data_IF_183920748706
#
_entry.id   IF_183920748706
#
_cell.length_a   1.000
_cell.length_b   1.000
_cell.length_c   1.000
_cell.angle_alpha   90.00
_cell.angle_beta   90.00
_cell.angle_gamma   90.00
#
_symmetry.space_group_name_H-M   'P 1'
#
loop_
_entity.id
_entity.type
_entity.pdbx_description
1 polymer ?
#
# COMPACT_ATOMS: atom_id res chain seq x y z
N UNK A 1 40.95 -26.66 7.61
CA UNK A 1 40.16 -27.34 6.49
C UNK A 1 38.59 -26.36 7.64
N UNK A 2 38.28 -25.56 7.55
CA UNK A 2 36.74 -25.10 7.27
C UNK A 2 36.69 -23.72 6.90
N UNK A 3 35.49 -23.84 5.48
CA UNK A 3 35.66 -22.61 4.79
C UNK A 3 34.62 -21.71 5.53
N UNK A 4 34.82 -20.10 5.09
CA UNK A 4 34.83 -19.32 5.07
C UNK A 4 33.58 -19.39 4.37
N UNK A 5 32.12 -19.58 5.14
CA UNK A 5 30.86 -19.49 4.74
C UNK A 5 30.86 -18.17 4.76
N UNK A 6 31.44 -16.71 4.01
CA UNK A 6 31.05 -15.69 4.25
C UNK A 6 29.68 -15.83 3.18
N UNK A 7 28.60 -16.02 3.45
CA UNK A 7 26.93 -15.62 3.24
C UNK A 7 27.27 -13.98 3.08
N UNK A 8 27.52 -13.82 1.55
CA UNK A 8 27.39 -12.62 0.72
C UNK A 8 25.45 -12.66 1.03
N UNK A 9 25.46 -12.24 1.85
CA UNK A 9 23.78 -11.28 1.44
C UNK A 9 24.54 -10.32 0.34
N UNK A 10 23.55 -11.57 -0.64
CA UNK A 10 23.35 -10.25 -2.23
C UNK A 10 22.13 -9.05 -1.70
N UNK A 11 22.64 -8.04 -0.78
CA UNK A 11 21.98 -7.32 -0.62
C UNK A 11 21.37 -6.84 -2.11
N UNK A 12 20.54 -6.98 -2.58
CA UNK A 12 19.66 -6.41 -4.00
C UNK A 12 19.53 -5.17 -3.39
N UNK A 13 20.14 -4.44 -3.31
CA UNK A 13 19.25 -2.83 -3.63
C UNK A 13 19.11 -2.19 -5.15
N UNK A 14 17.84 -3.20 -4.78
CA UNK A 14 16.72 -2.70 -5.79
C UNK A 14 16.61 -1.72 -5.45
N UNK A 15 17.25 -0.15 -6.08
CA UNK A 15 16.57 1.12 -5.96
C UNK A 15 15.62 1.32 -6.05
N UNK A 16 14.48 1.09 -5.44
CA UNK A 16 13.09 1.80 -5.44
C UNK A 16 12.85 2.88 -6.01
N UNK A 17 12.09 3.47 -7.12
CA UNK A 17 11.68 4.66 -7.45
C UNK A 17 11.01 4.98 -6.17
N UNK A 18 12.06 6.74 -6.09
CA UNK A 18 11.10 7.38 -4.66
C UNK A 18 9.79 7.29 -4.43
N UNK A 19 8.66 7.47 -5.39
CA UNK A 19 7.65 7.37 -5.15
C UNK A 19 7.14 6.11 -4.28
N UNK A 20 7.81 5.39 -4.67
CA UNK A 20 7.35 3.80 -3.66
C UNK A 20 7.63 4.05 -2.47
N UNK A 21 8.73 5.04 -1.87
CA UNK A 21 8.79 5.12 -0.22
C UNK A 21 7.85 6.80 -0.13
N UNK A 22 7.53 6.91 -0.90
CA UNK A 22 6.08 8.36 -0.71
C UNK A 22 5.04 7.05 -1.05
N UNK A 23 4.42 6.45 -1.38
CA UNK A 23 3.35 5.45 -1.18
C UNK A 23 3.30 4.91 -0.11
N UNK A 24 4.74 4.46 0.37
CA UNK A 24 4.79 3.40 1.57
C UNK A 24 4.55 4.43 2.78
N UNK A 25 5.13 5.60 2.59
CA UNK A 25 4.51 6.50 3.96
C UNK A 25 2.86 6.95 4.03
N UNK A 26 2.71 7.22 2.43
CA UNK A 26 1.30 7.83 2.56
C UNK A 26 0.35 6.30 3.40
N UNK A 27 0.60 5.21 3.12
CA UNK A 27 0.23 3.87 3.61
C UNK A 27 0.67 3.49 4.69
N UNK A 28 1.50 3.87 5.75
CA UNK A 28 1.68 3.84 6.98
C UNK A 28 1.23 5.11 7.53
N UNK A 29 0.79 6.00 7.35
CA UNK A 29 -0.04 7.24 7.53
C UNK A 29 -1.38 7.15 7.56
N UNK A 30 -1.89 6.42 6.72
CA UNK A 30 -3.16 6.11 6.69
C UNK A 30 -3.50 4.85 7.46
N UNK A 31 -3.00 4.18 7.26
CA UNK A 31 -2.57 3.07 8.61
C UNK A 31 -3.04 3.12 9.97
N UNK A 32 -1.88 4.40 10.53
CA UNK A 32 -1.85 4.61 11.54
C UNK A 32 -2.85 5.61 11.56
N UNK A 33 -3.31 6.60 10.72
CA UNK A 33 -4.48 7.00 11.62
C UNK A 33 -5.66 6.02 11.24
N UNK A 34 -6.34 4.89 10.96
CA UNK A 34 -7.11 4.07 11.10
C UNK A 34 -6.70 3.33 12.19
N UNK A 35 -5.98 2.93 12.69
CA UNK A 35 -5.50 2.43 13.89
C UNK A 35 -5.69 3.26 15.24
N UNK A 36 -5.68 4.92 14.74
CA UNK A 36 -6.10 5.47 15.93
C UNK A 36 -7.35 5.56 16.13
N UNK A 37 -8.00 5.49 14.76
CA UNK A 37 -9.27 5.93 14.89
C UNK A 37 -10.65 4.85 15.47
N UNK A 38 -9.55 3.60 15.37
CA UNK A 38 -9.95 2.18 15.90
C UNK A 38 -10.36 2.44 17.69
N UNK A 39 -9.09 3.02 18.36
CA UNK A 39 -8.81 3.15 19.55
C UNK A 39 -9.84 4.67 19.83
N UNK A 40 -9.81 5.55 19.09
CA UNK A 40 -10.13 6.89 19.49
C UNK A 40 -12.05 6.78 19.38
N UNK A 41 -12.72 6.42 18.06
CA UNK A 41 -14.12 6.41 17.79
C UNK A 41 -14.76 5.97 18.90
N UNK A 42 -14.64 4.32 19.48
CA UNK A 42 -15.24 3.79 20.17
C UNK A 42 -15.04 4.53 21.68
N UNK A 43 -14.04 5.20 21.88
CA UNK A 43 -14.01 5.74 22.78
C UNK A 43 -14.81 7.11 22.91
N UNK A 44 -15.25 7.65 21.76
CA UNK A 44 -16.32 9.12 21.66
C UNK A 44 -17.55 8.66 21.68
N UNK A 45 -17.99 7.16 21.17
CA UNK A 45 -19.02 6.37 21.27
C UNK A 45 -19.59 7.19 19.68
N UNK A 46 -18.95 7.71 18.86
CA UNK A 46 -19.37 8.22 17.59
C UNK A 46 -18.91 7.51 16.26
N UNK A 47 -18.70 6.25 16.74
CA UNK A 47 -18.50 5.03 15.83
C UNK A 47 -19.26 4.31 14.77
N UNK A 48 -19.50 5.55 13.47
CA UNK A 48 -20.65 4.52 12.60
C UNK A 48 -19.82 3.16 11.93
N UNK A 49 -18.88 2.48 12.30
CA UNK A 49 -18.58 1.45 11.96
C UNK A 49 -17.82 0.86 13.04
N UNK A 50 -18.29 -0.69 13.11
CA UNK A 50 -17.56 -1.40 14.48
C UNK A 50 -15.78 -1.18 14.55
N UNK A 51 -15.38 -1.12 15.56
CA UNK A 51 -13.89 -0.85 16.09
C UNK A 51 -13.07 -1.80 15.11
N UNK A 52 -13.47 -3.29 14.78
CA UNK A 52 -12.43 -3.99 14.43
C UNK A 52 -12.17 -4.20 12.73
N UNK A 53 -13.01 -3.24 12.15
CA UNK A 53 -13.49 -3.31 10.88
C UNK A 53 -11.97 -2.17 10.88
N UNK A 54 -12.00 -0.82 11.54
CA UNK A 54 -10.41 -0.11 11.56
C UNK A 54 -9.01 -0.73 11.81
N UNK A 55 -8.90 -1.41 12.53
CA UNK A 55 -8.42 -2.14 12.82
C UNK A 55 -7.37 -3.42 11.62
N UNK A 56 -8.22 -3.81 11.25
CA UNK A 56 -8.29 -4.56 9.87
C UNK A 56 -7.90 -3.77 8.50
N UNK A 57 -8.52 -3.07 8.63
CA UNK A 57 -8.34 -1.95 7.09
C UNK A 57 -6.71 -1.23 7.49
N UNK A 58 -6.27 -0.98 8.65
CA UNK A 58 -5.23 -0.08 9.55
C UNK A 58 -4.57 -1.36 9.33
N UNK A 59 -3.98 -2.70 10.05
CA UNK A 59 -3.27 -3.34 10.25
C UNK A 59 -2.79 -3.90 8.40
N UNK A 60 -4.01 -3.78 7.14
CA UNK A 60 -3.74 -4.12 5.69
C UNK A 60 -3.00 -3.23 5.11
N UNK A 61 -3.12 -1.79 5.42
CA UNK A 61 -2.58 -0.81 4.85
C UNK A 61 -0.70 -0.55 5.50
N UNK A 62 -0.28 -1.29 6.50
CA UNK A 62 0.50 -1.37 7.31
C UNK A 62 1.17 -2.49 6.69
N UNK A 63 0.88 -3.54 6.20
CA UNK A 63 1.32 -4.79 5.49
C UNK A 63 1.85 -4.31 4.68
N UNK A 64 0.58 -3.93 3.33
CA UNK A 64 1.05 -3.31 1.95
C UNK A 64 2.03 -2.52 2.37
N UNK A 65 1.85 -1.26 3.09
CA UNK A 65 3.18 -0.26 3.25
C UNK A 65 4.78 -0.91 3.30
N UNK A 66 4.79 -1.67 4.00
CA UNK A 66 6.03 -2.79 4.25
C UNK A 66 6.64 -3.45 3.25
N UNK A 67 5.38 -4.15 2.52
CA UNK A 67 5.26 -5.23 1.39
C UNK A 67 6.32 -4.10 0.06
N UNK A 68 5.80 -2.50 0.21
CA UNK A 68 6.02 -1.80 -0.44
C UNK A 68 7.44 -1.64 -0.56
N UNK A 69 7.91 -1.09 0.68
CA UNK A 69 8.79 -0.78 1.37
C UNK A 69 10.27 -2.05 0.80
N UNK A 70 9.82 -2.92 1.15
CA UNK A 70 10.58 -4.64 0.94
C UNK A 70 10.66 -4.99 -0.65
N UNK A 71 10.08 -3.83 -1.71
CA UNK A 71 9.79 -4.08 -2.94
C UNK A 71 9.46 -5.30 -3.63
N UNK A 72 8.44 -6.24 -2.34
CA UNK A 72 7.95 -7.46 -2.45
C UNK A 72 6.81 -7.05 -4.19
N UNK A 73 6.86 -8.31 -4.51
CA UNK A 73 6.32 -8.66 -6.19
C UNK A 73 5.02 -8.76 -5.57
N UNK A 74 4.26 -9.49 -4.30
CA UNK A 74 2.58 -9.22 -4.05
C UNK A 74 2.25 -7.98 -3.98
N UNK A 75 3.22 -7.16 -2.65
CA UNK A 75 2.90 -5.58 -2.22
C UNK A 75 2.21 -4.97 -3.85
N UNK A 76 2.50 -4.95 -5.11
CA UNK A 76 1.99 -4.57 -6.22
C UNK A 76 0.80 -4.66 -6.40
N UNK A 77 0.51 -6.18 -6.16
CA UNK A 77 -0.99 -6.61 -6.68
C UNK A 77 -1.65 -6.22 -5.35
N UNK A 78 -1.34 -6.59 -4.07
CA UNK A 78 -1.97 -5.66 -2.91
C UNK A 78 -2.76 -4.76 -2.93
N UNK A 79 -1.83 -3.45 -4.02
CA UNK A 79 -2.13 -2.31 -3.24
C UNK A 79 -2.57 -1.76 -4.82
N UNK A 80 -3.01 -2.15 -6.20
CA UNK A 80 -3.45 -2.27 -7.05
C UNK A 80 -5.09 -2.61 -6.95
N UNK A 81 -4.98 -4.09 -6.01
CA UNK A 81 -6.43 -4.38 -5.59
C UNK A 81 -7.25 -3.74 -4.37
N UNK A 82 -6.64 -3.01 -3.60
CA UNK A 82 -6.99 -2.27 -2.91
C UNK A 82 -7.30 -0.86 -3.79
N UNK A 83 -6.45 -0.34 -5.04
CA UNK A 83 -6.85 0.82 -5.04
C UNK A 83 -8.87 0.55 -6.40
N UNK A 84 -8.40 -0.67 -6.68
CA UNK A 84 -9.90 -1.34 -7.36
C UNK A 84 -10.96 -1.10 -6.52
N UNK A 85 -10.41 -1.89 -5.12
CA UNK A 85 -11.85 -1.79 -4.45
C UNK A 85 -12.21 -0.99 -3.73
N UNK A 86 -11.26 0.22 -2.86
CA UNK A 86 -11.77 1.52 -2.45
C UNK A 86 -12.18 1.91 -3.70
N UNK A 87 -11.77 2.28 -4.95
CA UNK A 87 -12.38 3.30 -6.16
C UNK A 87 -13.58 3.12 -6.34
N UNK A 88 -13.96 1.19 -6.16
CA UNK A 88 -15.47 0.95 -6.59
C UNK A 88 -16.29 1.24 -5.13
N UNK A 89 -15.78 1.19 -3.90
CA UNK A 89 -17.06 1.84 -3.06
C UNK A 89 -16.92 2.91 -2.68
N UNK A 90 -15.78 3.91 -3.56
CA UNK A 90 -15.92 5.90 -3.42
C UNK A 90 -16.86 5.62 -4.63
N UNK A 91 -17.13 4.82 -6.54
CA UNK A 91 -17.82 5.21 -6.91
C UNK A 91 -19.42 4.45 -6.60
N UNK A 92 -19.30 3.95 -5.77
CA UNK A 92 -20.86 3.45 -5.42
C UNK A 92 -21.01 4.48 -4.17
N UNK A 93 -20.22 4.80 -3.49
CA UNK A 93 -21.00 6.26 -2.13
C UNK A 93 -21.06 7.14 -3.34
N UNK A 94 -20.62 7.67 -4.26
CA UNK A 94 -20.71 8.80 -4.89
C UNK A 94 -22.02 9.01 -5.74
N UNK A 95 -22.20 7.78 -6.47
CA UNK A 95 -23.51 7.04 -7.37
C UNK A 95 -24.75 7.63 -6.07
N UNK A 96 -24.97 6.65 -4.96
CA UNK A 96 -25.87 6.56 -3.80
C UNK A 96 -25.96 7.85 -3.13
N UNK A 97 -24.89 8.18 -2.32
CA UNK A 97 -25.09 9.26 -1.39
C UNK A 97 -24.85 10.63 -1.99
N UNK A 98 -24.49 10.90 -3.33
CA UNK A 98 -24.48 12.23 -3.85
C UNK A 98 -23.23 12.77 -3.18
N UNK A 99 -22.22 12.31 -2.25
CA UNK A 99 -21.13 12.64 -1.67
C UNK A 99 -20.45 13.02 -2.51
N UNK A 100 -19.39 14.10 -3.14
CA UNK A 100 -18.44 14.71 -3.69
C UNK A 100 -17.18 14.05 -3.66
N UNK A 101 -16.81 12.55 -3.50
CA UNK A 101 -15.76 11.84 -3.69
C UNK A 101 -14.97 12.11 -4.76
N UNK A 102 -15.33 12.38 -5.99
CA UNK A 102 -14.30 12.94 -6.98
C UNK A 102 -13.01 13.04 -6.71
N UNK A 103 -12.92 13.72 -5.49
CA UNK A 103 -11.21 14.29 -5.29
C UNK A 103 -10.64 12.74 -4.67
N UNK A 104 -11.23 11.91 -4.09
CA UNK A 104 -10.55 10.76 -3.36
C UNK A 104 -10.40 9.71 -4.33
N UNK A 105 -11.57 9.89 -5.65
CA UNK A 105 -11.40 8.76 -6.90
C UNK A 105 -10.35 9.07 -8.20
N UNK A 106 -10.08 10.62 -7.68
CA UNK A 106 -9.07 11.13 -9.08
C UNK A 106 -7.64 10.14 -8.27
N UNK A 107 -7.18 11.31 -7.05
CA UNK A 107 -5.81 10.88 -6.36
C UNK A 107 -6.01 9.07 -6.21
N UNK A 108 -7.03 8.02 -6.19
CA UNK A 108 -6.64 6.92 -6.34
C UNK A 108 -6.41 6.50 -7.57
N UNK A 109 -6.85 6.86 -8.63
CA UNK A 109 -6.63 6.30 -9.89
C UNK A 109 -5.50 7.25 -10.34
N UNK A 110 -4.86 8.61 -9.84
CA UNK A 110 -3.95 8.95 -10.25
C UNK A 110 -2.60 8.09 -9.41
N UNK A 111 -2.93 7.11 -7.99
CA UNK A 111 -1.52 6.35 -7.44
C UNK A 111 -1.74 5.06 -8.47
N UNK A 112 -2.83 4.43 -9.27
CA UNK A 112 -3.36 3.45 -9.74
C UNK A 112 -2.38 3.46 -11.31
N UNK A 113 -2.57 4.84 -11.69
CA UNK A 113 -1.79 5.05 -12.98
C UNK A 113 -0.34 5.09 -12.28
N UNK A 114 0.06 5.46 -11.43
CA UNK A 114 1.41 6.10 -11.18
C UNK A 114 2.18 4.16 -10.70
N UNK A 115 1.23 3.37 -9.87
CA UNK A 115 1.72 2.20 -9.92
C UNK A 115 2.09 1.24 -11.44
N UNK A 116 1.04 1.47 -12.58
CA UNK A 116 1.10 1.04 -13.58
C UNK A 116 2.17 1.65 -14.68
N UNK A 117 3.34 2.58 -14.53
CA UNK A 117 4.39 2.93 -14.67
C UNK A 117 5.19 2.64 -14.82
N UNK A 118 6.10 1.87 -16.26
CA UNK A 118 7.36 1.04 -16.30
C UNK A 118 7.57 0.91 -15.95
N UNK A 119 8.22 2.36 -14.87
CA UNK A 119 9.34 2.36 -14.38
C UNK A 119 9.49 1.55 -12.95
N UNK A 120 7.85 1.34 -12.57
CA UNK A 120 7.59 1.39 -11.12
C UNK A 120 7.55 -0.07 -11.64
N UNK A 121 6.80 -0.91 -12.47
CA UNK A 121 6.13 -1.66 -12.86
C UNK A 121 7.95 -2.90 -13.36
N UNK A 122 8.53 -2.35 -13.46
CA UNK A 122 9.89 -2.93 -14.04
C UNK A 122 10.63 -2.90 -12.30
N UNK A 123 10.41 -2.24 -11.19
CA UNK A 123 11.30 -2.34 -9.99
C UNK A 123 10.75 -3.80 -9.17
N UNK A 124 9.45 -3.99 -9.61
CA UNK A 124 8.84 -5.21 -9.02
C UNK A 124 8.56 -6.68 -9.93
N UNK A 125 8.51 -6.39 -11.12
CA UNK A 125 8.34 -7.44 -12.07
C UNK A 125 9.67 -7.85 -12.40
N UNK A 126 10.49 -7.20 -12.29
CA UNK A 126 11.84 -7.40 -13.66
C UNK A 126 12.72 -8.44 -12.66
N UNK A 127 12.65 -10.06 -13.25
CA UNK A 127 13.48 -11.01 -12.62
C UNK A 127 14.85 -10.49 -12.38
N UNK A 128 15.61 -10.93 -10.80
CA UNK A 128 16.89 -10.71 -11.32
C UNK A 128 17.65 -11.19 -11.99
N UNK A 129 18.07 -10.22 -12.93
CA UNK A 129 19.13 -10.62 -14.49
C UNK A 129 20.09 -11.94 -13.69
N UNK A 130 19.99 -13.30 -13.98
CA UNK A 130 21.66 -13.55 -14.22
C UNK A 130 22.79 -12.96 -14.21
N UNK A 131 23.15 -12.54 -13.09
CA UNK A 131 25.02 -11.98 -13.99
C UNK A 131 25.50 -13.08 -14.98
N UNK A 132 25.83 -12.19 -16.08
CA UNK A 132 26.65 -12.88 -16.99
C UNK A 132 28.24 -12.24 -16.88
#
# INVERSE_FOLDING_TARGET
MTESLKTETIQNDRTLPRGVYALASLLFLAGGALLLAAIILPLLGTASVPWFIYLLYGGYFLVIGYGLWGGKRWAFFATLLMCAVLGFYQFQNALVLGRNALFQVIVLAAIAVYMLQPAVRAAFLRPAQPAE
#
